data_IF_420212784887
#
_entry.id   IF_420212784887
#
_cell.length_a   1.000
_cell.length_b   1.000
_cell.length_c   1.000
_cell.angle_alpha   90.00
_cell.angle_beta   90.00
_cell.angle_gamma   90.00
#
_symmetry.space_group_name_H-M   'P 1'
#
loop_
_entity.id
_entity.type
_entity.pdbx_description
1 polymer ?
#
# COMPACT_ATOMS: atom_id res chain seq x y z
N UNK A 1 67.63 -32.89 -33.40
CA UNK A 1 66.51 -33.51 -32.99
C UNK A 1 65.89 -32.31 -31.78
N UNK A 2 64.64 -31.75 -32.45
CA UNK A 2 63.88 -30.62 -31.84
C UNK A 2 62.67 -31.14 -31.34
N UNK A 3 62.09 -31.69 -30.07
CA UNK A 3 61.28 -32.16 -29.59
C UNK A 3 60.18 -30.98 -29.92
N UNK A 4 58.85 -31.35 -30.66
CA UNK A 4 57.47 -30.50 -30.87
C UNK A 4 56.70 -30.81 -29.09
N UNK A 5 56.71 -29.24 -28.62
CA UNK A 5 56.17 -29.40 -27.25
C UNK A 5 54.55 -29.56 -27.97
N UNK A 6 53.77 -30.04 -27.19
CA UNK A 6 52.30 -30.34 -27.35
C UNK A 6 51.75 -29.07 -26.73
N UNK A 7 50.30 -28.34 -27.25
CA UNK A 7 50.12 -27.06 -27.20
C UNK A 7 48.76 -27.70 -25.79
N UNK A 8 49.25 -26.74 -24.80
CA UNK A 8 48.37 -26.77 -23.80
C UNK A 8 46.61 -26.53 -23.61
N UNK A 9 46.05 -27.20 -23.34
CA UNK A 9 44.67 -27.80 -23.32
C UNK A 9 43.85 -26.19 -22.74
N UNK A 10 42.99 -25.72 -23.47
CA UNK A 10 42.34 -24.15 -22.92
C UNK A 10 41.70 -24.03 -22.29
N UNK A 11 41.93 -23.52 -21.19
CA UNK A 11 41.02 -23.49 -19.95
C UNK A 11 38.87 -23.04 -20.50
N UNK A 12 38.53 -24.19 -19.55
CA UNK A 12 37.27 -24.01 -20.07
C UNK A 12 36.16 -22.93 -18.73
N UNK A 13 35.60 -22.01 -19.78
CA UNK A 13 35.10 -21.10 -19.31
C UNK A 13 34.35 -21.61 -17.99
N UNK A 14 34.75 -20.36 -16.61
CA UNK A 14 34.26 -20.76 -15.98
C UNK A 14 32.40 -20.17 -16.13
N UNK A 15 31.44 -21.32 -15.05
CA UNK A 15 30.01 -20.89 -15.66
C UNK A 15 29.57 -19.65 -15.09
N UNK A 16 29.52 -18.80 -15.90
CA UNK A 16 29.41 -17.31 -15.18
C UNK A 16 27.57 -17.47 -14.59
N UNK A 17 27.65 -17.37 -13.67
CA UNK A 17 26.58 -18.33 -12.61
C UNK A 17 25.65 -16.58 -12.75
N UNK A 18 24.67 -16.50 -13.54
CA UNK A 18 24.01 -15.70 -13.97
C UNK A 18 22.80 -15.66 -12.79
N UNK A 19 23.27 -15.26 -11.93
CA UNK A 19 22.41 -15.31 -10.43
C UNK A 19 20.78 -14.04 -10.88
N UNK A 20 19.78 -15.18 -11.21
CA UNK A 20 18.35 -14.05 -11.56
C UNK A 20 18.24 -13.51 -10.45
N UNK A 21 18.17 -12.43 -11.20
CA UNK A 21 18.02 -11.05 -9.86
C UNK A 21 16.47 -11.47 -8.92
N UNK A 22 16.88 -11.59 -7.05
CA UNK A 22 16.32 -11.71 -6.57
C UNK A 22 14.72 -11.73 -6.40
N UNK A 23 13.84 -12.91 -6.88
CA UNK A 23 12.42 -12.71 -6.75
C UNK A 23 11.79 -12.19 -5.91
N UNK A 24 11.02 -10.99 -5.74
CA UNK A 24 10.49 -10.35 -4.64
C UNK A 24 9.48 -11.66 -4.62
N UNK A 25 8.60 -11.36 -2.78
CA UNK A 25 7.41 -11.75 -2.68
C UNK A 25 6.24 -11.18 -3.26
N UNK A 26 5.04 -11.93 -3.14
CA UNK A 26 4.12 -10.73 -3.63
C UNK A 26 3.98 -9.71 -2.15
N UNK A 27 4.25 -9.94 -1.48
CA UNK A 27 4.01 -9.07 -0.50
C UNK A 27 5.13 -7.96 -0.60
N UNK A 28 6.27 -8.25 -0.72
CA UNK A 28 7.40 -7.02 -1.01
C UNK A 28 6.88 -6.08 -2.65
N UNK A 29 6.59 -7.44 -3.53
CA UNK A 29 5.98 -6.65 -4.58
C UNK A 29 5.11 -5.54 -4.46
N UNK A 30 4.04 -5.83 -3.11
CA UNK A 30 2.69 -4.93 -2.65
C UNK A 30 3.43 -3.63 -2.15
N UNK A 31 4.42 -3.81 -1.18
CA UNK A 31 5.09 -3.07 -0.55
C UNK A 31 5.53 -2.04 -1.04
N UNK A 32 6.42 -2.68 -2.49
CA UNK A 32 6.78 -1.31 -3.12
C UNK A 32 6.14 -0.46 -4.45
N UNK A 33 5.37 -1.64 -4.32
CA UNK A 33 3.94 -0.45 -5.27
C UNK A 33 3.41 0.30 -4.55
N UNK A 34 3.12 0.50 -3.31
CA UNK A 34 2.25 1.23 -2.37
C UNK A 34 2.88 2.67 -2.36
N UNK A 35 4.89 2.24 -1.94
CA UNK A 35 5.77 3.12 -1.83
C UNK A 35 5.98 3.74 -2.83
N UNK A 36 5.72 3.25 -3.67
CA UNK A 36 6.33 3.82 -5.52
C UNK A 36 5.04 4.91 -5.69
N UNK A 37 4.19 4.48 -5.53
CA UNK A 37 2.73 4.66 -6.26
C UNK A 37 1.69 5.61 -5.35
N UNK A 38 2.49 5.90 -3.96
CA UNK A 38 1.79 6.47 -3.17
C UNK A 38 0.13 6.74 -3.16
N UNK A 39 -0.20 5.46 -3.24
CA UNK A 39 -1.92 5.71 -3.74
C UNK A 39 -2.61 6.41 -2.52
N UNK A 40 -3.85 6.95 -3.16
CA UNK A 40 -4.45 8.00 -2.21
C UNK A 40 -5.13 7.55 -1.12
N UNK A 41 -6.05 6.45 -1.57
CA UNK A 41 -6.13 5.99 -0.45
C UNK A 41 -5.86 4.40 -0.16
N UNK A 42 -5.36 3.70 0.75
CA UNK A 42 -4.99 2.38 1.17
C UNK A 42 -5.39 1.69 0.86
N UNK A 43 -4.58 0.30 -0.15
CA UNK A 43 -4.54 -0.58 -0.78
C UNK A 43 -4.67 -2.03 0.11
N UNK A 44 -5.60 -2.92 -0.44
CA UNK A 44 -6.14 -4.43 0.47
C UNK A 44 -4.79 -5.23 -0.27
N UNK A 45 -4.34 -5.79 0.63
CA UNK A 45 -3.68 -7.19 0.62
C UNK A 45 -3.71 -8.21 1.09
N UNK A 46 -2.55 -9.26 0.95
CA UNK A 46 -2.85 -10.34 1.65
C UNK A 46 -1.38 -10.44 2.52
N UNK A 47 -1.18 -10.79 3.72
CA UNK A 47 0.66 -10.98 4.19
C UNK A 47 0.76 -12.22 4.82
N UNK A 48 1.31 -13.12 4.66
CA UNK A 48 1.05 -14.53 4.79
C UNK A 48 0.24 -15.16 5.39
N UNK A 49 -0.76 -15.21 3.73
CA UNK A 49 -1.67 -14.99 3.82
C UNK A 49 -3.10 -14.91 4.91
N UNK A 50 -2.72 -13.75 5.44
CA UNK A 50 -3.84 -12.60 6.33
C UNK A 50 -4.15 -11.23 5.81
N UNK A 51 -5.28 -10.94 5.64
CA UNK A 51 -5.85 -9.59 5.40
C UNK A 51 -4.71 -8.67 5.62
N UNK A 52 -4.28 -7.24 5.19
CA UNK A 52 -4.02 -6.58 5.37
C UNK A 52 -3.89 -5.60 4.75
N UNK A 53 -4.02 -4.35 4.77
CA UNK A 53 -4.25 -3.14 4.17
C UNK A 53 -3.02 -2.14 4.36
N UNK A 54 -2.06 -1.60 3.22
CA UNK A 54 -1.02 -0.80 3.20
C UNK A 54 -1.16 0.48 2.88
N UNK A 55 -0.77 1.32 3.49
CA UNK A 55 -0.74 2.22 3.38
C UNK A 55 0.67 3.26 3.23
N UNK A 56 0.70 4.60 2.71
CA UNK A 56 2.00 5.14 2.57
C UNK A 56 1.81 6.26 3.51
N UNK A 57 3.05 6.39 4.27
CA UNK A 57 3.30 6.56 5.55
C UNK A 57 4.20 8.59 5.63
N UNK A 58 4.91 7.97 4.50
CA UNK A 58 5.92 9.36 4.51
C UNK A 58 7.17 8.77 4.03
N UNK A 59 7.95 9.86 4.77
CA UNK A 59 9.80 8.97 4.05
C UNK A 59 9.98 9.95 2.95
N UNK A 60 11.68 9.61 2.59
CA UNK A 60 12.46 10.29 1.38
C UNK A 60 12.31 9.65 -0.33
N UNK A 61 12.81 10.16 -0.99
CA UNK A 61 12.85 9.30 -2.24
C UNK A 61 13.92 8.20 -2.15
N UNK A 62 14.88 8.17 -1.37
CA UNK A 62 15.28 6.79 -0.73
C UNK A 62 14.85 5.70 -0.25
N UNK A 63 14.45 6.03 0.90
CA UNK A 63 13.42 5.49 1.97
C UNK A 63 12.12 5.60 2.26
N UNK A 64 11.14 4.80 1.96
CA UNK A 64 9.55 5.30 1.99
C UNK A 64 9.35 4.19 3.06
N UNK A 65 8.27 5.30 4.22
CA UNK A 65 7.21 4.26 5.11
C UNK A 65 6.44 3.64 4.10
N UNK A 66 5.72 2.69 4.49
CA UNK A 66 4.31 1.64 4.30
C UNK A 66 4.06 1.19 5.85
N UNK A 67 2.91 1.91 6.04
CA UNK A 67 2.07 0.73 7.14
C UNK A 67 1.30 -0.71 6.64
N UNK A 68 1.46 -1.70 7.51
CA UNK A 68 1.12 -2.46 7.11
C UNK A 68 -0.17 -2.68 8.52
N UNK A 69 -1.60 -2.54 8.01
CA UNK A 69 -2.45 -2.87 9.14
C UNK A 69 -2.81 -4.20 8.70
N UNK A 70 -3.73 -4.92 9.81
CA UNK A 70 -3.77 -6.40 10.34
C UNK A 70 -4.91 -6.03 11.10
N UNK A 71 -6.29 -5.46 10.04
CA UNK A 71 -7.54 -5.50 10.95
C UNK A 71 -7.70 -6.18 12.18
N UNK A 72 -8.10 -7.91 11.35
CA UNK A 72 -8.89 -8.66 12.35
C UNK A 72 -7.31 -8.94 13.63
N UNK A 73 -5.96 -8.70 13.59
CA UNK A 73 -5.14 -8.71 15.23
C UNK A 73 -5.29 -7.51 15.46
N UNK A 74 -5.60 -6.42 14.95
CA UNK A 74 -5.55 -4.82 15.27
C UNK A 74 -4.45 -4.67 15.83
N UNK A 75 -3.79 -4.50 15.07
CA UNK A 75 -2.02 -4.34 14.97
C UNK A 75 -1.50 -3.34 13.52
N UNK A 76 -0.55 -2.77 13.70
CA UNK A 76 -0.16 -2.15 12.07
C UNK A 76 1.29 -2.39 12.50
N UNK A 77 2.53 -2.45 11.51
CA UNK A 77 3.70 -2.89 11.63
C UNK A 77 4.10 -1.53 10.26
N UNK A 78 5.79 -0.95 10.47
CA UNK A 78 5.98 -0.05 9.90
C UNK A 78 7.14 -0.70 9.27
N UNK A 79 7.38 -0.70 7.83
CA UNK A 79 7.96 -1.27 6.49
C UNK A 79 8.59 -0.27 6.42
N UNK A 80 10.12 0.05 6.24
CA UNK A 80 10.57 0.56 5.39
C UNK A 80 11.23 0.01 4.32
N UNK A 81 10.99 0.75 3.04
CA UNK A 81 10.83 -0.01 1.76
C UNK A 81 11.83 1.23 0.97
N UNK A 82 13.24 0.75 0.58
CA UNK A 82 14.14 1.50 -0.03
C UNK A 82 14.12 1.30 -1.41
N UNK A 83 15.05 2.16 -2.47
CA UNK A 83 14.68 2.56 -3.60
C UNK A 83 15.80 0.95 -4.21
N UNK A 84 16.52 1.16 -3.44
CA UNK A 84 17.43 -0.36 -3.92
C UNK A 84 17.42 -1.68 -3.45
N UNK A 85 15.85 -1.66 -3.14
CA UNK A 85 15.19 -3.05 -2.74
C UNK A 85 15.36 -3.79 -1.38
N UNK A 86 15.60 -2.92 -0.29
CA UNK A 86 15.84 -3.14 0.77
C UNK A 86 14.16 -2.87 1.78
N UNK A 87 14.16 -4.29 2.23
CA UNK A 87 12.96 -3.64 3.19
C UNK A 87 13.51 -4.07 4.70
N UNK A 88 12.58 -3.50 5.68
CA UNK A 88 12.81 -3.50 6.84
C UNK A 88 11.96 -3.15 7.65
N UNK A 89 11.60 -3.85 8.50
CA UNK A 89 10.75 -3.44 9.89
C UNK A 89 11.07 -2.34 10.95
N UNK A 90 11.06 -1.53 10.47
CA UNK A 90 11.12 0.02 10.92
C UNK A 90 10.72 -0.05 12.41
N UNK A 91 9.41 -0.57 12.58
CA UNK A 91 8.49 -0.23 13.48
C UNK A 91 8.03 -1.79 13.66
N UNK A 92 7.53 -2.58 15.28
CA UNK A 92 6.88 -3.54 15.32
C UNK A 92 5.71 -3.22 15.49
N UNK A 93 4.69 -4.32 15.68
CA UNK A 93 3.45 -4.38 16.06
C UNK A 93 2.59 -3.10 16.42
N UNK A 94 2.11 -2.60 16.49
CA UNK A 94 1.43 -1.04 17.38
C UNK A 94 -0.18 -1.47 17.56
N UNK A 95 -0.81 -1.76 18.27
CA UNK A 95 -1.96 -1.92 18.58
C UNK A 95 -2.85 -0.38 17.77
N UNK A 96 -3.64 -1.05 16.99
CA UNK A 96 -4.80 0.42 16.64
C UNK A 96 -6.04 0.24 17.32
N UNK A 97 -5.92 1.78 17.41
CA UNK A 97 -6.93 2.45 18.46
C UNK A 97 -8.26 1.91 17.68
N UNK A 98 -9.58 2.03 18.16
CA UNK A 98 -11.02 1.45 17.77
C UNK A 98 -10.94 2.85 17.10
N UNK A 99 -11.98 2.96 16.06
CA UNK A 99 -12.67 4.07 15.29
C UNK A 99 -13.61 4.71 15.77
N UNK A 100 -13.42 6.06 16.60
CA UNK A 100 -14.15 6.64 17.31
C UNK A 100 -16.17 6.42 17.04
N UNK A 101 -16.79 6.13 17.90
CA UNK A 101 -18.45 6.06 17.37
C UNK A 101 -19.09 7.74 17.29
N UNK A 102 -18.55 8.76 17.11
CA UNK A 102 -19.08 9.94 16.83
C UNK A 102 -19.22 10.26 16.05
N UNK A 103 -21.04 11.24 16.09
CA UNK A 103 -22.23 11.27 15.37
C UNK A 103 -20.96 12.47 14.34
N UNK A 104 -20.10 13.31 14.65
CA UNK A 104 -19.30 14.12 14.11
C UNK A 104 -18.14 13.73 13.04
N UNK A 105 -17.63 12.60 13.30
CA UNK A 105 -16.93 11.52 12.33
C UNK A 105 -17.56 11.07 11.51
N UNK A 106 -18.72 10.58 11.69
CA UNK A 106 -19.90 10.29 10.72
C UNK A 106 -20.17 11.20 9.64
N UNK A 107 -20.61 12.03 10.25
CA UNK A 107 -20.74 13.67 9.37
C UNK A 107 -19.60 13.90 8.35
N UNK A 108 -18.08 14.21 8.99
CA UNK A 108 -17.25 14.14 8.27
C UNK A 108 -16.79 13.09 6.72
N UNK A 109 -17.40 11.61 7.52
CA UNK A 109 -16.53 10.73 6.52
C UNK A 109 -18.05 11.04 5.30
N UNK A 110 -19.19 10.91 5.87
CA UNK A 110 -19.85 11.31 4.68
C UNK A 110 -19.71 12.46 3.65
N UNK A 111 -19.87 13.63 4.34
CA UNK A 111 -19.41 14.55 3.47
C UNK A 111 -17.83 14.81 2.60
N UNK A 112 -17.20 13.95 3.40
CA UNK A 112 -15.80 13.66 2.10
C UNK A 112 -16.25 12.89 1.29
N UNK A 113 -17.14 11.83 1.59
CA UNK A 113 -17.55 11.12 0.45
C UNK A 113 -18.42 11.54 -1.09
N UNK A 114 -18.97 12.60 -0.13
CA UNK A 114 -20.28 13.22 -1.65
C UNK A 114 -19.05 14.27 -2.20
N UNK A 115 -18.25 14.67 -1.46
CA UNK A 115 -17.19 15.50 -2.34
C UNK A 115 -16.37 14.40 -3.32
N UNK A 116 -16.05 13.09 -2.90
CA UNK A 116 -15.82 12.67 -3.93
C UNK A 116 -16.27 12.07 -5.19
N UNK A 117 -17.82 11.83 -4.90
CA UNK A 117 -18.90 11.71 -5.98
C UNK A 117 -18.52 11.98 -7.09
N UNK A 118 -18.25 13.83 -6.56
CA UNK A 118 -18.44 14.92 -7.40
C UNK A 118 -17.27 15.32 -8.01
N UNK A 119 -15.94 14.85 -7.22
CA UNK A 119 -14.49 15.28 -7.79
C UNK A 119 -13.56 14.39 -7.99
N UNK A 120 -14.09 12.76 -7.78
CA UNK A 120 -13.42 11.90 -8.02
C UNK A 120 -12.30 11.63 -6.58
N UNK A 121 -11.94 12.47 -5.99
CA UNK A 121 -11.43 12.49 -4.44
C UNK A 121 -11.62 13.35 -3.88
N UNK A 122 -11.51 13.02 -2.56
CA UNK A 122 -11.79 13.75 -0.92
C UNK A 122 -10.86 13.78 -0.08
N UNK A 123 -10.38 14.83 0.65
CA UNK A 123 -9.45 14.83 1.87
C UNK A 123 -10.54 15.44 3.17
N UNK A 124 -10.34 15.03 4.46
CA UNK A 124 -10.95 16.04 5.25
C UNK A 124 -9.94 15.25 6.75
N UNK A 125 -10.09 16.35 7.60
CA UNK A 125 -9.89 16.14 9.19
C UNK A 125 -10.65 16.24 9.99
N UNK A 126 -10.45 15.33 10.91
CA UNK A 126 -11.40 14.82 12.18
C UNK A 126 -10.43 14.85 13.56
N UNK A 127 -10.05 15.80 14.30
CA UNK A 127 -9.10 15.80 15.24
C UNK A 127 -7.92 15.24 14.52
N UNK A 128 -7.19 14.12 15.08
CA UNK A 128 -5.97 13.44 14.59
C UNK A 128 -6.65 12.27 13.36
N UNK A 129 -7.52 12.75 12.96
CA UNK A 129 -7.94 11.00 12.29
C UNK A 129 -8.12 11.97 10.73
N UNK A 130 -7.62 11.71 9.74
CA UNK A 130 -7.33 11.77 8.48
C UNK A 130 -8.36 10.54 7.61
N UNK A 131 -9.19 11.62 6.85
CA UNK A 131 -10.51 10.74 6.20
C UNK A 131 -10.16 11.05 4.86
N UNK A 132 -10.13 10.14 4.10
CA UNK A 132 -10.16 10.17 2.52
C UNK A 132 -11.00 9.10 1.54
N UNK A 133 -10.99 9.67 0.45
CA UNK A 133 -12.30 9.26 -0.07
C UNK A 133 -12.05 9.13 -1.91
N UNK A 134 -12.36 8.10 -2.81
CA UNK A 134 -11.91 8.15 -4.11
C UNK A 134 -12.86 7.05 -4.71
N UNK A 135 -13.37 7.87 -5.75
CA UNK A 135 -14.28 7.39 -6.63
C UNK A 135 -13.64 6.31 -7.30
N UNK A 136 -14.55 5.40 -8.20
CA UNK A 136 -13.88 3.91 -9.11
C UNK A 136 -13.79 5.13 -10.20
N UNK A 137 -14.79 6.08 -10.60
CA UNK A 137 -14.83 6.52 -12.21
C UNK A 137 -15.68 5.86 -12.78
N UNK A 138 -16.31 4.71 -12.84
CA UNK A 138 -16.85 3.69 -12.87
C UNK A 138 -18.26 4.24 -12.54
N UNK A 139 -19.48 4.76 -13.36
CA UNK A 139 -20.60 4.73 -13.14
C UNK A 139 -21.39 3.74 -14.02
N UNK A 140 -22.32 3.29 -12.91
CA UNK A 140 -23.46 2.56 -13.63
C UNK A 140 -24.47 2.83 -14.69
N UNK A 141 -25.66 2.24 -15.12
CA UNK A 141 -26.63 2.72 -16.15
C UNK A 141 -27.31 3.38 -15.32
N UNK A 142 -27.71 3.71 -13.73
CA UNK A 142 -28.23 4.53 -13.39
C UNK A 142 -27.19 5.93 -12.73
N UNK A 143 -25.93 5.81 -12.94
CA UNK A 143 -25.17 6.99 -12.91
C UNK A 143 -24.19 6.89 -11.75
N UNK A 144 -24.91 5.59 -10.61
CA UNK A 144 -24.41 5.51 -9.46
C UNK A 144 -22.84 4.96 -9.53
N UNK A 145 -21.65 5.13 -8.16
CA UNK A 145 -21.05 4.87 -8.69
C UNK A 145 -19.86 4.32 -7.46
N UNK A 146 -19.30 3.58 -6.82
CA UNK A 146 -18.61 3.35 -5.86
C UNK A 146 -17.41 4.21 -5.12
N UNK A 147 -17.45 5.19 -4.02
CA UNK A 147 -16.84 5.49 -3.19
C UNK A 147 -16.15 4.74 -2.16
N UNK A 148 -14.90 4.74 -2.18
CA UNK A 148 -14.00 4.14 -1.10
C UNK A 148 -13.79 5.05 -0.57
N UNK A 149 -13.49 4.96 1.38
CA UNK A 149 -13.40 5.65 2.33
C UNK A 149 -12.17 4.97 3.02
N UNK A 150 -11.46 5.89 3.52
CA UNK A 150 -10.25 5.12 4.74
C UNK A 150 -10.63 6.33 5.61
N UNK A 151 -9.89 5.67 6.99
CA UNK A 151 -9.74 6.91 8.01
C UNK A 151 -8.68 6.28 8.59
N UNK A 152 -7.55 7.16 8.89
CA UNK A 152 -5.91 6.77 9.42
C UNK A 152 -6.12 7.59 10.54
N UNK A 153 -4.92 7.00 11.43
CA UNK A 153 -5.02 7.68 12.78
C UNK A 153 -3.17 7.51 12.87
N UNK A 154 -2.61 8.67 12.75
CA UNK A 154 -0.99 8.51 12.42
C UNK A 154 -0.43 7.69 11.12
N UNK A 155 -1.21 7.80 10.16
CA UNK A 155 -0.70 7.53 8.88
C UNK A 155 -1.64 5.61 8.65
N UNK A 156 -1.56 4.88 9.94
CA UNK A 156 -2.26 3.78 9.90
C UNK A 156 -3.42 3.70 9.76
N UNK A 157 -4.46 2.74 9.35
CA UNK A 157 -5.07 2.83 9.01
C UNK A 157 -6.48 2.01 9.69
N UNK A 158 -7.28 2.61 10.30
CA UNK A 158 -8.12 2.36 11.29
C UNK A 158 -9.84 1.76 11.07
N UNK A 159 -10.02 2.27 9.73
CA UNK A 159 -10.92 1.62 9.16
C UNK A 159 -11.39 2.14 7.66
N UNK A 160 -12.03 0.89 6.98
CA UNK A 160 -12.36 1.30 5.30
C UNK A 160 -13.56 1.22 5.04
N UNK A 161 -14.49 1.45 4.00
CA UNK A 161 -15.79 1.81 3.78
C UNK A 161 -15.89 1.78 1.77
N UNK A 162 -16.56 1.01 1.45
CA UNK A 162 -17.09 0.99 0.24
C UNK A 162 -18.98 1.46 0.16
N UNK A 163 -18.61 2.56 -0.26
CA UNK A 163 -20.32 3.31 -0.39
C UNK A 163 -20.92 3.86 -1.95
N UNK A 164 -21.84 3.13 -2.27
CA UNK A 164 -22.55 3.22 -3.84
C UNK A 164 -23.12 4.71 -3.72
N UNK A 165 -22.96 5.95 -4.10
CA UNK A 165 -23.34 6.83 -4.21
C UNK A 165 -23.91 6.86 -5.58
N UNK A 166 -25.34 7.53 -5.64
CA UNK A 166 -26.12 7.93 -7.02
C UNK A 166 -26.81 9.27 -6.94
N UNK A 167 -26.76 9.71 -8.24
CA UNK A 167 -27.39 11.12 -8.35
C UNK A 167 -28.85 11.16 -7.96
N UNK A 168 -29.14 12.17 -6.88
CA UNK A 168 -30.24 12.10 -6.01
C UNK A 168 -30.54 11.30 -5.17
N UNK A 169 -29.46 10.60 -4.34
CA UNK A 169 -29.57 10.28 -3.07
C UNK A 169 -29.37 11.18 -1.95
N UNK A 170 -29.68 11.70 -1.21
CA UNK A 170 -29.40 12.37 -0.19
C UNK A 170 -29.67 11.57 1.52
#
# INVERSE_FOLDING_TARGET
MVRKLEPLPEPEPEPTSSAAPPQLSPEEETLLGVAHERPFVPVESRVGGQPAVMNFVGGDEQCRTVAVTYPARRVAELWRVCADGQFALDREAEAIPDLPEDPGLRAARQATVHWAFANGRADSSYGELMIRAQSSGQRDQNGCTVIRSAVTWNGVTIGMSDETICPGGE
#
